data_IF_001163551890
#
_entry.id   IF_001163551890
#
_cell.length_a   1.000
_cell.length_b   1.000
_cell.length_c   1.000
_cell.angle_alpha   90.00
_cell.angle_beta   90.00
_cell.angle_gamma   90.00
#
_symmetry.space_group_name_H-M   'P 1'
#
loop_
_entity.id
_entity.type
_entity.pdbx_description
1 polymer ?
#
# COMPACT_ATOMS: atom_id res chain seq x y z
N UNK A 1 3.10 -74.16 -19.59
CA UNK A 1 4.05 -73.29 -19.32
C UNK A 1 4.48 -72.01 -19.82
N UNK A 2 4.15 -70.82 -19.28
CA UNK A 2 4.66 -69.63 -19.77
C UNK A 2 5.39 -69.38 -18.81
N UNK A 3 7.01 -69.43 -18.65
CA UNK A 3 7.32 -68.80 -17.78
C UNK A 3 7.43 -67.24 -17.77
N UNK A 4 6.92 -66.91 -16.45
CA UNK A 4 6.80 -65.00 -16.36
C UNK A 4 8.77 -64.73 -15.90
N UNK A 5 9.39 -64.88 -16.60
CA UNK A 5 10.71 -64.32 -16.07
C UNK A 5 10.27 -63.06 -16.02
N UNK A 6 10.40 -62.86 -14.59
CA UNK A 6 10.61 -61.57 -13.66
C UNK A 6 12.31 -61.12 -13.79
N UNK A 7 12.64 -60.65 -15.23
CA UNK A 7 13.97 -59.79 -14.92
C UNK A 7 14.08 -59.20 -13.21
N UNK A 8 14.80 -58.79 -12.26
CA UNK A 8 15.34 -59.42 -11.10
C UNK A 8 16.50 -58.00 -11.68
N UNK A 9 16.26 -56.76 -12.24
CA UNK A 9 16.76 -55.61 -12.27
C UNK A 9 17.58 -55.45 -10.84
N UNK A 10 18.89 -56.30 -10.50
CA UNK A 10 19.70 -55.83 -9.30
C UNK A 10 19.73 -53.99 -9.02
N UNK A 11 19.34 -54.32 -7.58
CA UNK A 11 18.93 -52.74 -6.70
C UNK A 11 20.26 -51.58 -7.68
N UNK A 12 21.88 -52.10 -6.97
CA UNK A 12 22.20 -51.01 -7.34
C UNK A 12 22.75 -50.44 -8.91
N UNK A 13 22.19 -51.49 -9.79
CA UNK A 13 21.78 -51.28 -10.96
C UNK A 13 20.65 -50.29 -11.46
N UNK A 14 19.63 -50.58 -10.85
CA UNK A 14 18.35 -49.23 -10.54
C UNK A 14 18.55 -47.80 -10.09
N UNK A 15 19.73 -47.91 -8.83
CA UNK A 15 20.07 -47.06 -8.50
C UNK A 15 21.36 -46.52 -9.44
N UNK A 16 21.52 -46.75 -10.34
CA UNK A 16 22.83 -46.17 -11.39
C UNK A 16 21.30 -45.78 -12.27
N UNK A 17 21.29 -46.14 -12.88
CA UNK A 17 19.85 -45.47 -13.86
C UNK A 17 18.86 -44.58 -13.37
N UNK A 18 18.55 -44.51 -11.97
CA UNK A 18 17.87 -43.39 -11.46
C UNK A 18 18.69 -42.39 -11.13
N UNK A 19 20.06 -42.85 -10.57
CA UNK A 19 20.90 -41.65 -10.11
C UNK A 19 21.83 -40.55 -12.09
N UNK A 20 21.40 -41.42 -12.91
CA UNK A 20 21.72 -40.74 -14.24
C UNK A 20 20.75 -40.13 -14.62
N UNK A 21 19.46 -40.55 -14.13
CA UNK A 21 18.31 -40.03 -14.99
C UNK A 21 17.86 -38.80 -13.99
N UNK A 22 17.79 -39.03 -12.74
CA UNK A 22 18.13 -37.52 -12.18
C UNK A 22 18.75 -36.52 -12.47
N UNK A 23 20.38 -36.81 -12.50
CA UNK A 23 21.05 -35.75 -13.03
C UNK A 23 20.93 -35.39 -14.68
N UNK A 24 20.63 -36.22 -15.51
CA UNK A 24 19.89 -35.42 -16.97
C UNK A 24 18.87 -34.43 -16.54
N UNK A 25 17.76 -35.33 -15.83
CA UNK A 25 16.87 -34.32 -15.89
C UNK A 25 16.95 -33.29 -14.83
N UNK A 26 17.87 -33.11 -14.04
CA UNK A 26 18.11 -31.88 -13.31
C UNK A 26 18.90 -30.76 -14.54
N UNK A 27 19.53 -31.57 -15.43
CA UNK A 27 20.43 -30.80 -16.38
C UNK A 27 19.46 -29.86 -17.36
N UNK A 28 18.82 -30.94 -17.61
CA UNK A 28 17.74 -30.36 -18.90
C UNK A 28 17.09 -29.51 -18.17
N UNK A 29 16.73 -29.26 -17.25
CA UNK A 29 15.78 -28.15 -16.42
C UNK A 29 16.38 -26.85 -16.37
N UNK A 30 18.04 -26.98 -16.27
CA UNK A 30 18.75 -25.49 -16.30
C UNK A 30 18.97 -25.40 -17.22
N UNK A 31 18.82 -26.15 -18.23
CA UNK A 31 19.22 -26.07 -19.77
C UNK A 31 18.55 -25.05 -20.17
N UNK A 32 17.15 -25.60 -19.78
CA UNK A 32 15.70 -24.79 -20.67
C UNK A 32 15.75 -23.76 -20.03
N UNK A 33 15.70 -23.23 -18.61
CA UNK A 33 15.57 -22.41 -18.22
C UNK A 33 16.54 -21.38 -18.10
N UNK A 34 17.92 -21.52 -18.27
CA UNK A 34 18.86 -20.73 -19.08
C UNK A 34 18.47 -20.45 -20.12
N UNK A 35 18.18 -21.23 -21.29
CA UNK A 35 17.55 -20.73 -22.71
C UNK A 35 16.47 -19.64 -22.95
N UNK A 36 15.09 -20.27 -21.59
CA UNK A 36 14.53 -19.36 -21.83
C UNK A 36 14.93 -17.58 -21.37
N UNK A 37 15.71 -17.16 -20.16
CA UNK A 37 16.05 -16.36 -19.74
C UNK A 37 16.74 -15.41 -20.83
N UNK A 38 17.32 -16.31 -21.92
CA UNK A 38 17.51 -15.16 -22.62
C UNK A 38 17.10 -14.84 -23.96
N UNK A 39 15.84 -15.55 -23.80
CA UNK A 39 14.61 -15.59 -25.36
C UNK A 39 13.46 -14.82 -24.89
N UNK A 40 13.60 -14.94 -23.95
CA UNK A 40 11.83 -14.37 -23.20
C UNK A 40 11.97 -12.67 -23.37
N UNK A 41 11.09 -12.13 -23.55
CA UNK A 41 10.69 -10.67 -23.67
C UNK A 41 10.58 -10.10 -21.99
N UNK A 42 11.60 -8.83 -22.01
CA UNK A 42 11.36 -8.45 -20.65
C UNK A 42 10.21 -7.96 -20.26
N UNK A 43 9.51 -8.29 -19.17
CA UNK A 43 8.43 -8.06 -18.59
C UNK A 43 8.70 -6.12 -17.58
N UNK A 44 8.07 -5.19 -17.94
CA UNK A 44 8.17 -3.82 -17.87
C UNK A 44 7.59 -4.17 -16.37
N UNK A 45 6.66 -4.86 -15.90
CA UNK A 45 5.95 -4.58 -14.80
C UNK A 45 5.32 -6.24 -14.30
N UNK A 46 5.31 -5.87 -12.77
CA UNK A 46 4.89 -7.34 -12.36
C UNK A 46 3.30 -6.99 -11.55
N UNK A 47 2.10 -7.75 -12.39
CA UNK A 47 1.01 -7.76 -11.75
C UNK A 47 0.94 -8.09 -10.45
N UNK A 48 1.07 -9.10 -10.30
CA UNK A 48 1.22 -10.32 -8.82
C UNK A 48 2.39 -9.09 -7.72
N UNK A 49 3.47 -8.57 -7.75
CA UNK A 49 4.28 -7.64 -6.72
C UNK A 49 3.66 -6.17 -6.78
N UNK A 50 2.58 -5.79 -7.97
CA UNK A 50 2.32 -4.48 -7.91
C UNK A 50 3.33 -3.31 -8.46
N UNK A 51 4.51 -3.88 -8.87
CA UNK A 51 5.40 -2.70 -9.29
C UNK A 51 6.46 -2.87 -10.40
N UNK A 52 7.08 -1.72 -10.94
CA UNK A 52 7.98 -1.88 -12.01
C UNK A 52 9.11 -3.04 -11.80
N UNK A 53 9.10 -3.67 -13.07
CA UNK A 53 10.48 -4.32 -12.63
C UNK A 53 11.51 -3.90 -13.65
N UNK A 54 12.72 -4.39 -12.76
CA UNK A 54 14.17 -3.61 -13.79
C UNK A 54 14.19 -4.36 -14.99
N UNK A 55 14.83 -3.30 -15.79
CA UNK A 55 15.03 -3.45 -17.31
C UNK A 55 16.49 -3.96 -17.32
N UNK A 56 16.98 -4.30 -18.91
CA UNK A 56 18.56 -4.34 -18.61
C UNK A 56 19.32 -3.11 -18.28
N UNK A 57 20.21 -3.37 -17.60
CA UNK A 57 20.81 -1.55 -17.12
C UNK A 57 21.78 -1.90 -18.76
N UNK A 58 22.05 -0.39 -18.45
CA UNK A 58 23.20 0.41 -19.29
C UNK A 58 24.51 -0.04 -19.13
N UNK A 59 25.03 -0.71 -20.03
CA UNK A 59 26.32 -1.34 -19.87
C UNK A 59 27.66 0.14 -20.44
N UNK A 60 28.54 0.40 -19.57
CA UNK A 60 29.03 1.81 -19.56
C UNK A 60 30.49 1.30 -18.43
N UNK A 61 31.40 1.83 -18.94
CA UNK A 61 32.49 1.99 -18.16
C UNK A 61 32.85 2.41 -16.80
N UNK A 62 32.14 3.14 -16.21
CA UNK A 62 32.00 3.71 -15.43
C UNK A 62 30.78 3.01 -14.33
N UNK A 63 29.56 2.35 -14.94
CA UNK A 63 28.76 1.59 -13.74
C UNK A 63 29.57 0.18 -13.67
N UNK A 64 30.24 -0.17 -14.47
CA UNK A 64 31.51 -1.24 -14.15
C UNK A 64 32.16 -0.99 -13.00
N UNK A 65 32.91 0.03 -13.13
CA UNK A 65 33.62 0.35 -12.29
C UNK A 65 33.45 0.99 -10.51
N UNK A 66 32.23 1.11 -10.83
CA UNK A 66 31.45 1.49 -9.76
C UNK A 66 30.61 0.35 -8.39
N UNK A 67 30.02 -0.79 -9.81
CA UNK A 67 29.72 -1.58 -9.12
C UNK A 67 28.11 -1.63 -9.36
N UNK A 68 27.36 -0.55 -9.77
CA UNK A 68 26.47 -0.29 -10.06
C UNK A 68 25.70 -1.52 -10.80
N UNK A 69 26.42 -1.69 -12.67
CA UNK A 69 26.02 -2.84 -13.39
C UNK A 69 25.48 -4.52 -12.88
N UNK A 70 26.95 -4.62 -12.04
CA UNK A 70 26.76 -5.82 -11.07
C UNK A 70 25.00 -6.03 -10.24
N UNK A 71 25.14 -4.81 -9.79
CA UNK A 71 23.88 -4.94 -8.59
C UNK A 71 22.84 -4.86 -9.26
N UNK A 72 22.54 -4.17 -10.69
CA UNK A 72 21.26 -4.16 -11.42
C UNK A 72 21.32 -5.31 -12.42
N UNK A 73 22.18 -5.60 -12.88
CA UNK A 73 21.78 -7.29 -13.91
C UNK A 73 21.28 -8.22 -12.77
N UNK A 74 22.19 -8.34 -11.44
CA UNK A 74 21.80 -9.35 -10.53
C UNK A 74 20.19 -8.81 -10.27
N UNK A 75 19.61 -7.96 -9.81
CA UNK A 75 18.25 -7.09 -9.89
C UNK A 75 17.40 -7.50 -11.41
N UNK A 76 17.97 -7.50 -12.10
CA UNK A 76 17.32 -7.57 -13.67
C UNK A 76 16.83 -9.08 -13.65
N UNK A 77 18.45 -9.71 -13.58
CA UNK A 77 18.16 -11.13 -13.67
C UNK A 77 17.02 -12.20 -13.03
N UNK A 78 17.07 -11.12 -11.55
CA UNK A 78 15.56 -11.93 -10.68
C UNK A 78 14.80 -11.90 -11.26
N UNK A 79 14.36 -10.60 -11.46
CA UNK A 79 13.03 -9.88 -12.17
C UNK A 79 12.61 -10.74 -13.26
N UNK A 80 13.25 -10.63 -14.16
CA UNK A 80 13.07 -11.61 -15.42
C UNK A 80 13.00 -12.86 -15.58
N UNK A 81 13.52 -13.61 -14.56
CA UNK A 81 13.54 -15.14 -13.90
C UNK A 81 12.17 -16.06 -14.62
N UNK A 82 12.64 -16.85 -15.37
CA UNK A 82 11.15 -17.80 -16.36
C UNK A 82 10.29 -18.34 -14.91
N UNK A 83 8.98 -17.80 -14.97
CA UNK A 83 8.23 -18.76 -14.05
C UNK A 83 8.61 -18.43 -12.84
N UNK A 84 8.96 -16.79 -12.65
CA UNK A 84 9.41 -16.04 -11.58
C UNK A 84 8.50 -16.19 -9.98
N UNK A 85 6.95 -15.89 -10.61
CA UNK A 85 6.14 -15.86 -9.87
C UNK A 85 6.33 -17.62 -8.62
N UNK A 86 6.07 -18.61 -9.50
CA UNK A 86 5.56 -20.24 -9.13
C UNK A 86 7.01 -20.26 -8.13
N UNK A 87 8.06 -19.82 -8.80
CA UNK A 87 9.33 -19.78 -8.04
C UNK A 87 9.24 -19.15 -6.53
N UNK A 88 8.47 -17.87 -6.62
CA UNK A 88 8.09 -17.24 -5.47
C UNK A 88 7.02 -18.23 -4.45
N UNK A 89 5.76 -18.56 -5.16
CA UNK A 89 5.35 -19.44 -4.26
C UNK A 89 5.68 -20.33 -3.76
N UNK A 90 6.34 -21.22 -4.22
CA UNK A 90 7.18 -22.64 -3.56
C UNK A 90 8.06 -21.87 -2.87
N UNK A 91 9.12 -21.10 -2.82
CA UNK A 91 9.81 -20.20 -2.17
C UNK A 91 9.30 -20.35 -0.95
N UNK A 92 8.14 -19.46 -0.64
CA UNK A 92 7.05 -18.83 0.03
C UNK A 92 6.14 -19.91 1.08
N UNK A 93 5.94 -21.00 0.08
CA UNK A 93 4.95 -22.46 0.53
C UNK A 93 6.50 -23.48 1.52
N UNK A 94 7.57 -22.86 0.93
CA UNK A 94 8.37 -23.72 1.93
C UNK A 94 9.29 -23.21 2.52
N UNK A 95 9.12 -22.10 2.87
CA UNK A 95 9.90 -20.85 4.03
C UNK A 95 8.21 -21.51 5.45
N UNK A 96 7.38 -21.10 5.03
CA UNK A 96 6.14 -21.37 6.25
C UNK A 96 6.07 -22.88 6.37
N UNK A 97 5.80 -23.91 5.33
CA UNK A 97 4.79 -25.09 5.68
C UNK A 97 6.26 -26.07 5.78
N UNK A 98 7.26 -26.18 5.17
CA UNK A 98 8.22 -26.81 5.59
C UNK A 98 9.28 -26.44 6.33
N UNK A 99 9.93 -25.18 6.20
CA UNK A 99 10.69 -24.93 7.79
C UNK A 99 10.02 -24.09 8.35
N UNK A 100 8.83 -24.12 8.77
CA UNK A 100 8.32 -23.09 10.09
C UNK A 100 8.54 -21.84 10.39
N UNK A 101 9.37 -20.43 9.44
CA UNK A 101 9.26 -19.56 9.63
C UNK A 101 8.47 -19.17 9.29
N UNK A 102 8.02 -17.75 10.79
CA UNK A 102 6.90 -17.25 11.17
C UNK A 102 6.89 -16.10 10.41
N UNK A 103 7.57 -15.66 8.82
CA UNK A 103 7.15 -14.49 8.55
C UNK A 103 8.49 -14.92 7.04
N UNK A 104 7.73 -14.31 6.01
CA UNK A 104 8.88 -14.64 4.71
C UNK A 104 9.05 -13.20 4.13
N UNK A 105 9.74 -12.42 4.56
CA UNK A 105 10.38 -11.04 3.78
C UNK A 105 9.62 -9.74 4.56
N UNK A 106 9.84 -9.97 6.06
CA UNK A 106 8.83 -9.69 6.83
C UNK A 106 7.03 -9.97 6.28
N UNK A 107 6.30 -10.08 5.97
CA UNK A 107 5.00 -10.92 5.88
C UNK A 107 4.56 -11.61 6.39
N UNK A 108 3.83 -11.68 7.47
CA UNK A 108 3.40 -13.03 8.33
C UNK A 108 1.42 -13.31 8.09
N UNK A 109 1.38 -14.33 8.18
CA UNK A 109 -0.11 -14.71 8.47
C UNK A 109 -0.45 -14.62 9.73
N UNK A 110 -1.41 -13.90 10.02
CA UNK A 110 -2.45 -14.13 11.52
C UNK A 110 -3.53 -14.15 11.47
N UNK A 111 -4.92 -14.62 12.02
CA UNK A 111 -6.22 -14.71 12.20
C UNK A 111 -6.91 -14.43 10.63
N UNK A 112 -6.52 -15.36 9.82
CA UNK A 112 -6.36 -14.89 8.43
C UNK A 112 -6.47 -13.77 7.53
N UNK A 113 -5.09 -13.18 8.26
CA UNK A 113 -4.99 -12.01 7.42
C UNK A 113 -3.55 -11.90 7.10
N UNK A 114 -3.24 -11.42 6.06
CA UNK A 114 -1.95 -10.89 6.12
C UNK A 114 -1.15 -9.55 6.54
N UNK A 115 -0.43 -9.58 6.85
CA UNK A 115 0.25 -8.09 7.61
C UNK A 115 1.92 -8.16 7.55
N UNK A 116 2.67 -6.79 7.54
CA UNK A 116 3.75 -6.92 7.01
C UNK A 116 4.35 -6.08 8.53
N UNK A 117 5.85 -6.94 8.96
CA UNK A 117 6.08 -5.98 10.18
C UNK A 117 6.49 -5.01 9.63
N UNK A 118 5.97 -4.62 10.51
CA UNK A 118 7.05 -2.13 10.29
C UNK A 118 7.15 -2.02 12.47
N UNK A 119 8.28 -2.55 12.12
CA UNK A 119 9.58 -2.60 13.04
C UNK A 119 11.06 -2.93 12.47
N UNK A 120 11.85 -2.27 13.48
CA UNK A 120 11.49 -1.42 14.60
C UNK A 120 11.25 0.00 14.17
N UNK A 121 10.30 1.06 14.95
CA UNK A 121 10.34 2.22 14.65
C UNK A 121 11.64 2.83 14.42
N UNK A 122 11.84 3.52 12.78
CA UNK A 122 12.90 4.31 12.39
C UNK A 122 13.08 5.56 12.51
N UNK A 123 13.68 5.97 13.68
CA UNK A 123 13.52 7.33 13.70
C UNK A 123 13.73 8.74 13.35
N UNK A 124 14.92 7.79 12.46
CA UNK A 124 15.55 9.04 11.16
C UNK A 124 14.00 9.40 10.11
N UNK A 125 13.32 8.29 10.01
CA UNK A 125 12.43 8.34 8.88
C UNK A 125 11.37 9.05 9.62
N UNK A 126 11.06 9.09 11.08
CA UNK A 126 10.02 9.56 11.53
C UNK A 126 10.53 11.24 11.75
N UNK A 127 11.69 11.38 12.18
CA UNK A 127 12.00 12.91 12.05
C UNK A 127 12.03 13.69 10.73
N UNK A 128 12.53 12.93 9.76
CA UNK A 128 12.30 13.63 8.65
C UNK A 128 10.68 13.73 7.96
N UNK A 129 10.23 13.08 8.42
CA UNK A 129 8.66 12.98 8.12
C UNK A 129 7.77 14.14 8.57
N UNK A 130 8.40 14.43 10.46
CA UNK A 130 8.11 15.22 11.17
C UNK A 130 8.40 16.94 10.71
N UNK A 131 10.01 16.90 10.03
CA UNK A 131 10.40 18.16 9.59
C UNK A 131 9.72 18.47 8.26
N UNK A 132 9.22 17.62 7.37
CA UNK A 132 8.19 17.80 6.10
C UNK A 132 7.19 19.03 7.06
N UNK A 133 6.61 18.11 7.90
CA UNK A 133 5.20 18.67 8.43
C UNK A 133 5.19 20.44 8.72
N UNK A 134 6.50 20.29 9.43
CA UNK A 134 6.60 21.28 9.94
C UNK A 134 7.16 22.30 8.83
N UNK A 135 7.69 22.32 7.94
CA UNK A 135 7.71 22.81 6.79
C UNK A 135 6.75 23.78 6.39
N UNK A 136 5.59 22.60 6.04
CA UNK A 136 4.74 22.75 5.44
C UNK A 136 3.73 23.70 6.05
N UNK A 137 3.22 23.74 7.44
CA UNK A 137 3.17 24.60 8.27
C UNK A 137 3.94 25.41 8.54
N UNK A 138 4.99 26.08 9.20
CA UNK A 138 5.88 27.19 9.09
C UNK A 138 5.70 28.03 7.70
N UNK A 139 5.77 27.50 6.53
CA UNK A 139 5.91 28.45 5.37
C UNK A 139 4.30 28.70 4.95
N UNK A 140 3.92 27.89 4.88
CA UNK A 140 1.90 27.97 4.22
C UNK A 140 0.75 28.07 5.65
N UNK A 141 1.01 27.48 6.98
CA UNK A 141 -0.24 27.71 7.89
C UNK A 141 0.24 28.68 9.09
N UNK A 142 1.31 28.98 8.97
CA UNK A 142 1.50 29.84 10.29
C UNK A 142 1.10 31.07 10.55
N UNK A 143 0.30 31.96 11.19
CA UNK A 143 0.19 33.32 10.99
C UNK A 143 -1.16 33.42 10.12
N UNK A 144 -2.22 32.06 9.55
CA UNK A 144 -3.27 32.02 9.07
C UNK A 144 -3.66 31.96 10.71
N UNK A 145 -5.48 31.97 10.07
CA UNK A 145 -6.83 31.22 10.92
C UNK A 145 -7.08 30.09 11.00
N UNK A 146 -6.38 29.27 10.24
CA UNK A 146 -6.57 27.95 9.78
C UNK A 146 -6.17 27.23 11.14
N UNK A 147 -7.39 25.56 10.92
CA UNK A 147 -7.20 24.94 12.31
C UNK A 147 -6.52 24.06 12.14
N UNK A 148 -5.45 23.39 12.65
CA UNK A 148 -4.43 22.40 11.80
C UNK A 148 -4.60 20.98 12.91
N UNK A 149 -4.76 20.04 12.78
CA UNK A 149 -5.31 18.90 13.27
C UNK A 149 -4.24 17.41 12.47
N UNK A 150 -4.09 16.40 13.11
CA UNK A 150 -3.43 15.20 13.32
C UNK A 150 -3.93 14.40 13.07
N UNK A 151 -3.79 13.35 12.65
CA UNK A 151 -4.38 12.24 12.80
C UNK A 151 -3.68 11.12 12.46
N UNK A 152 -3.23 10.00 12.91
CA UNK A 152 -2.25 8.85 12.71
C UNK A 152 -2.91 7.50 12.43
N UNK A 153 -2.62 7.12 11.53
CA UNK A 153 -3.22 5.64 11.08
C UNK A 153 -2.69 4.63 11.38
N UNK A 154 -3.13 3.99 12.34
CA UNK A 154 -2.51 2.41 12.80
C UNK A 154 -2.21 1.80 11.75
N UNK A 155 -1.27 0.67 11.65
CA UNK A 155 -1.15 -0.11 10.18
C UNK A 155 -1.72 -1.65 10.77
N UNK A 156 -1.67 -2.11 10.38
CA UNK A 156 -2.56 -3.66 10.98
C UNK A 156 -1.46 -4.87 11.75
N UNK A 157 0.14 -3.91 11.41
CA UNK A 157 0.81 -4.59 12.39
C UNK A 157 0.47 -4.57 14.20
N UNK A 158 -0.09 -3.85 14.34
CA UNK A 158 -0.57 -2.68 15.59
C UNK A 158 -1.24 -3.97 16.62
N UNK A 159 -2.47 -4.15 15.41
CA UNK A 159 -3.38 -4.70 15.82
C UNK A 159 -3.18 -6.53 16.28
N UNK A 160 -2.10 -7.27 14.93
CA UNK A 160 -2.05 -8.58 15.03
C UNK A 160 -0.76 -8.77 15.56
N UNK A 161 0.45 -8.04 16.32
CA UNK A 161 2.01 -8.60 16.21
C UNK A 161 2.36 -9.18 17.27
N UNK A 162 1.76 -8.43 18.19
CA UNK A 162 1.96 -9.05 20.07
C UNK A 162 1.51 -10.07 20.10
N UNK A 163 -0.16 -10.19 20.03
CA UNK A 163 -1.04 -10.66 20.41
C UNK A 163 -0.64 -12.17 19.60
N UNK A 164 0.12 -12.07 18.81
CA UNK A 164 0.37 -13.49 17.39
C UNK A 164 1.97 -13.74 18.02
N UNK A 165 2.82 -13.15 18.37
CA UNK A 165 4.11 -13.16 18.90
C UNK A 165 4.88 -13.16 18.32
N UNK A 166 4.94 -11.86 17.26
CA UNK A 166 5.51 -11.20 16.42
C UNK A 166 6.06 -9.72 16.65
N UNK A 167 7.04 -9.24 16.19
CA UNK A 167 7.72 -8.75 16.14
C UNK A 167 6.84 -7.56 16.09
N UNK A 168 6.78 -6.30 17.42
CA UNK A 168 5.82 -4.84 17.28
C UNK A 168 6.64 -4.05 18.30
N UNK A 169 6.45 -2.62 17.22
CA UNK A 169 7.35 -1.37 17.87
C UNK A 169 5.85 -1.32 18.94
N UNK A 170 6.65 -0.05 19.56
CA UNK A 170 5.88 0.79 21.32
C UNK A 170 5.00 1.63 20.06
N UNK A 171 3.93 1.84 19.34
CA UNK A 171 3.06 2.14 19.11
C UNK A 171 2.85 3.84 19.91
N UNK A 172 2.34 3.48 20.93
CA UNK A 172 2.23 4.71 22.22
C UNK A 172 3.75 5.31 22.63
N UNK A 173 4.74 5.05 21.81
CA UNK A 173 6.06 5.87 22.26
C UNK A 173 6.24 6.60 20.64
N UNK A 174 5.72 5.47 19.67
CA UNK A 174 5.75 6.66 18.02
C UNK A 174 4.87 7.50 18.30
N UNK A 175 3.94 7.36 18.55
CA UNK A 175 2.35 8.96 18.80
C UNK A 175 2.89 9.55 19.59
N UNK A 176 3.77 9.23 20.52
CA UNK A 176 3.99 10.90 21.66
C UNK A 176 5.48 11.07 20.73
N UNK A 177 5.94 10.20 20.37
CA UNK A 177 7.17 10.66 19.71
C UNK A 177 6.93 11.58 18.29
N UNK A 178 5.70 11.26 17.85
CA UNK A 178 4.79 12.64 16.60
C UNK A 178 4.64 13.96 17.31
N UNK A 179 3.86 13.45 17.93
CA UNK A 179 3.00 14.35 18.90
C UNK A 179 3.84 15.92 19.21
N UNK A 180 5.03 15.31 20.28
CA UNK A 180 5.86 15.92 20.79
C UNK A 180 6.63 17.51 19.61
N UNK A 181 6.72 16.07 18.45
CA UNK A 181 7.38 17.66 17.25
C UNK A 181 6.05 18.22 16.43
N UNK A 182 4.59 17.87 16.53
CA UNK A 182 3.87 18.59 15.98
C UNK A 182 2.79 19.00 17.04
N UNK A 183 3.55 19.49 17.81
CA UNK A 183 2.43 20.15 19.22
C UNK A 183 2.00 21.52 18.75
N UNK A 184 2.19 22.50 17.12
CA UNK A 184 1.46 23.05 16.92
C UNK A 184 0.21 22.51 16.23
N UNK A 185 0.07 21.13 16.26
CA UNK A 185 -1.08 20.37 15.63
C UNK A 185 -1.93 19.87 17.01
N UNK A 186 -3.65 20.23 16.72
CA UNK A 186 -4.24 19.39 17.45
C UNK A 186 -4.69 18.27 17.07
N UNK A 187 -4.08 16.62 18.39
CA UNK A 187 -4.68 15.01 17.98
C UNK A 187 -5.54 14.92 17.89
N UNK A 188 -5.96 14.32 17.06
CA UNK A 188 -7.25 13.29 16.74
C UNK A 188 -6.85 11.98 16.98
N UNK A 189 -6.97 11.52 18.18
CA UNK A 189 -6.69 9.80 18.14
C UNK A 189 -8.09 9.07 17.53
N UNK A 190 -7.50 8.13 16.47
CA UNK A 190 -8.21 7.36 16.31
C UNK A 190 -7.97 5.68 15.87
N UNK A 191 -7.35 5.59 16.49
CA UNK A 191 -6.50 4.54 16.69
C UNK A 191 -7.57 3.11 17.65
N UNK A 192 -8.55 3.84 18.41
CA UNK A 192 -9.34 2.79 19.73
C UNK A 192 -10.83 2.79 18.88
N UNK A 193 -11.11 3.71 17.22
CA UNK A 193 -12.28 3.61 16.65
C UNK A 193 -11.85 2.32 15.27
N UNK A 194 -10.70 1.48 15.34
CA UNK A 194 -9.97 0.48 14.46
C UNK A 194 -9.65 -0.39 14.93
N UNK A 195 -9.83 -1.63 13.96
CA UNK A 195 -9.30 -3.33 14.77
C UNK A 195 -8.97 -3.81 13.44
N UNK A 196 -8.59 -5.16 13.65
CA UNK A 196 -7.67 -6.02 12.76
C UNK A 196 -8.93 -5.68 11.45
N UNK A 197 -10.75 -6.00 11.44
CA UNK A 197 -11.27 -6.31 10.82
C UNK A 197 -11.24 -4.89 10.18
N UNK A 198 -10.95 -3.76 10.77
CA UNK A 198 -11.04 -2.15 9.96
C UNK A 198 -9.94 -2.44 8.33
N UNK A 199 -9.20 -3.49 8.01
CA UNK A 199 -8.53 -3.79 7.51
C UNK A 199 -9.07 -4.91 6.22
N UNK A 200 -8.46 -4.67 5.08
CA UNK A 200 -8.43 -6.00 3.95
C UNK A 200 -7.58 -6.73 4.48
N UNK A 201 -7.95 -8.13 4.00
CA UNK A 201 -6.81 -9.52 4.59
C UNK A 201 -5.77 -9.53 3.74
N UNK A 202 -6.03 -9.12 2.77
CA UNK A 202 -4.70 -9.27 1.70
C UNK A 202 -4.06 -8.01 1.26
N UNK A 203 -4.51 -7.04 1.99
CA UNK A 203 -3.80 -5.71 1.44
C UNK A 203 -3.88 -4.57 2.94
N UNK A 204 -2.69 -3.64 2.65
CA UNK A 204 -2.66 -2.74 3.63
C UNK A 204 -3.70 -1.90 4.30
N UNK A 205 -4.58 -1.28 3.38
CA UNK A 205 -5.59 -0.17 3.87
C UNK A 205 -7.01 -0.70 4.50
N UNK A 206 -7.33 -0.17 4.87
CA UNK A 206 -8.68 -0.33 5.86
C UNK A 206 -9.82 -0.01 4.78
N UNK A 207 -10.76 -0.91 4.88
CA UNK A 207 -12.29 -0.78 4.30
C UNK A 207 -13.14 -0.13 4.70
N UNK A 208 -14.37 0.99 3.77
CA UNK A 208 -14.73 1.82 3.38
C UNK A 208 -15.87 1.73 4.42
N UNK A 209 -16.72 0.73 4.17
CA UNK A 209 -17.61 0.05 4.75
C UNK A 209 -17.57 0.53 6.80
N UNK A 210 -16.45 0.14 7.18
CA UNK A 210 -16.07 0.06 8.63
C UNK A 210 -15.98 1.45 9.38
N UNK A 211 -15.26 2.35 8.21
CA UNK A 211 -14.67 3.76 8.76
C UNK A 211 -16.21 4.24 9.59
N UNK A 212 -17.53 4.17 9.75
CA UNK A 212 -18.26 5.42 10.05
C UNK A 212 -17.94 5.80 11.44
N UNK A 213 -16.94 4.97 12.53
CA UNK A 213 -16.23 5.38 13.76
C UNK A 213 -15.58 6.02 13.41
N UNK A 214 -14.58 6.10 12.76
CA UNK A 214 -13.29 6.67 12.34
C UNK A 214 -13.78 8.53 11.80
N UNK A 215 -14.79 8.51 10.90
CA UNK A 215 -15.47 9.45 10.37
C UNK A 215 -16.19 10.23 11.43
N UNK A 216 -16.60 9.82 12.32
CA UNK A 216 -17.29 10.24 13.53
C UNK A 216 -16.60 11.18 14.65
N UNK A 217 -15.50 10.12 15.00
CA UNK A 217 -14.03 11.16 15.53
C UNK A 217 -13.58 12.24 14.53
N UNK A 218 -13.27 11.94 13.63
CA UNK A 218 -12.74 12.96 13.09
C UNK A 218 -13.45 14.43 12.59
N UNK A 219 -14.51 14.01 12.47
CA UNK A 219 -15.77 15.11 12.27
C UNK A 219 -15.80 15.92 13.38
N UNK A 220 -15.84 14.88 14.77
CA UNK A 220 -15.98 15.13 16.12
C UNK A 220 -14.80 16.47 16.67
N UNK A 221 -13.56 15.45 16.12
CA UNK A 221 -12.42 16.57 16.63
C UNK A 221 -12.15 17.95 15.77
N UNK A 222 -12.71 17.72 14.53
CA UNK A 222 -12.94 19.47 13.66
C UNK A 222 -14.20 19.81 14.04
N UNK A 223 -14.94 19.33 14.46
CA UNK A 223 -16.20 20.24 14.90
C UNK A 223 -17.11 20.55 13.58
N UNK A 224 -17.13 19.25 12.82
CA UNK A 224 -17.90 19.18 11.52
C UNK A 224 -19.21 18.43 11.88
N UNK A 225 -20.12 18.39 11.82
CA UNK A 225 -21.92 17.27 11.64
C UNK A 225 -21.65 16.25 10.00
N UNK A 226 -21.53 15.29 10.26
CA UNK A 226 -21.58 14.27 9.38
C UNK A 226 -22.40 13.36 10.12
N UNK A 227 -23.33 13.48 9.20
CA UNK A 227 -24.94 12.79 9.65
C UNK A 227 -25.50 11.70 8.14
N UNK A 228 -24.37 12.17 6.80
CA UNK A 228 -24.74 10.82 6.00
C UNK A 228 -25.45 9.53 5.90
N UNK A 229 -26.28 9.01 5.83
CA UNK A 229 -27.01 7.94 5.67
C UNK A 229 -26.32 7.31 4.21
N UNK A 230 -25.84 5.73 4.49
CA UNK A 230 -25.20 5.66 3.28
C UNK A 230 -25.51 4.23 2.66
N UNK A 231 -25.98 3.93 1.59
CA UNK A 231 -26.17 2.45 0.77
C UNK A 231 -24.67 2.09 0.89
N UNK A 232 -24.27 1.08 1.29
CA UNK A 232 -23.46 0.04 0.95
C UNK A 232 -23.41 -0.99 -0.03
N UNK A 233 -22.33 -0.56 -0.99
CA UNK A 233 -22.41 -1.47 -2.39
C UNK A 233 -21.44 -2.91 -2.16
N UNK A 234 -21.27 -3.72 -2.85
CA UNK A 234 -19.96 -4.71 -2.82
C UNK A 234 -19.83 -4.80 -4.53
N UNK A 235 -18.40 -4.20 -4.51
CA UNK A 235 -17.74 -4.40 -6.22
C UNK A 235 -17.87 -5.87 -6.72
N UNK A 236 -18.24 -6.17 -7.71
CA UNK A 236 -18.16 -7.61 -8.30
C UNK A 236 -16.85 -7.66 -9.34
N UNK A 237 -15.81 -7.48 -8.38
CA UNK A 237 -14.75 -8.17 -8.97
C UNK A 237 -13.44 -8.81 -7.23
N UNK A 238 -12.99 -9.82 -7.60
CA UNK A 238 -12.25 -10.38 -6.40
C UNK A 238 -10.51 -9.75 -6.74
N UNK A 239 -10.63 -8.78 -4.86
CA UNK A 239 -9.63 -8.03 -4.60
C UNK A 239 -8.50 -8.77 -4.38
N UNK A 240 -7.52 -9.00 -5.08
CA UNK A 240 -6.23 -9.55 -4.06
C UNK A 240 -5.36 -8.24 -3.69
N UNK A 241 -5.53 -7.74 -2.98
CA UNK A 241 -4.52 -6.69 -2.29
C UNK A 241 -2.59 -6.82 -2.25
N UNK A 242 -1.83 -5.68 -2.02
CA UNK A 242 -0.43 -6.06 -2.50
C UNK A 242 0.13 -6.76 -1.54
N UNK A 243 -0.22 -7.33 -0.41
CA UNK A 243 0.17 -8.69 0.34
C UNK A 243 -0.30 -9.92 -0.44
N UNK A 244 -1.00 -9.76 -0.50
CA UNK A 244 -0.87 -11.57 -1.68
C UNK A 244 0.12 -11.46 -2.77
N UNK A 245 0.17 -10.60 -3.13
CA UNK A 245 1.66 -10.38 -4.05
C UNK A 245 3.01 -10.73 -3.20
N UNK A 246 2.85 -10.01 -2.30
CA UNK A 246 4.38 -10.17 -1.93
C UNK A 246 4.95 -11.28 -1.26
N UNK A 247 3.61 -11.71 -0.24
CA UNK A 247 3.99 -13.15 0.56
C UNK A 247 3.79 -14.45 -0.51
N UNK A 248 3.27 -14.04 -1.86
CA UNK A 248 3.35 -15.16 -2.73
C UNK A 248 2.69 -16.60 -2.17
N UNK A 249 1.72 -16.28 -2.09
CA UNK A 249 0.32 -18.04 -1.37
C UNK A 249 -0.21 -17.35 -1.51
N UNK A 250 -0.95 -19.26 -2.24
CA UNK A 250 -2.79 -19.19 -2.53
C UNK A 250 -3.52 -18.25 -1.23
N UNK A 251 -3.96 -17.23 -1.61
CA UNK A 251 -5.21 -16.95 -0.45
C UNK A 251 -6.32 -16.80 -1.16
N UNK A 252 -7.12 -16.41 -0.41
CA UNK A 252 -8.54 -16.14 -1.12
C UNK A 252 -8.32 -14.79 -0.74
N UNK A 253 -9.19 -13.91 -2.37
CA UNK A 253 -9.37 -12.73 -2.55
C UNK A 253 -10.38 -11.88 -1.25
N UNK A 254 -9.92 -10.89 -1.09
CA UNK A 254 -11.01 -9.75 -0.46
C UNK A 254 -12.15 -9.25 -1.15
N UNK A 255 -13.32 -8.86 -0.56
CA UNK A 255 -13.96 -7.80 -1.37
C UNK A 255 -14.31 -6.46 -0.73
N UNK A 256 -14.30 -5.88 -1.79
CA UNK A 256 -14.47 -4.34 -1.78
C UNK A 256 -15.26 -3.77 -1.85
N UNK A 257 -15.62 -3.30 -0.95
CA UNK A 257 -17.46 -2.61 -0.66
C UNK A 257 -17.27 -0.73 -0.03
N UNK A 258 -18.25 -0.37 -0.58
CA UNK A 258 -17.84 1.33 -0.77
C UNK A 258 -19.55 1.77 -0.54
N UNK A 259 -19.30 2.90 -0.29
CA UNK A 259 -20.33 3.60 0.14
C UNK A 259 -21.30 4.60 -0.67
N UNK A 260 -22.68 4.88 -1.09
CA UNK A 260 -23.19 5.67 -1.77
C UNK A 260 -24.38 6.56 -1.23
N UNK A 261 -24.19 7.63 -1.35
CA UNK A 261 -25.12 8.65 -0.87
C UNK A 261 -25.68 9.53 -1.45
N UNK A 262 -26.54 10.55 -1.90
CA UNK A 262 -27.15 11.73 -2.50
C UNK A 262 -26.38 12.52 -2.18
N UNK A 263 -25.68 13.10 -1.34
CA UNK A 263 -24.34 14.13 -1.64
C UNK A 263 -23.15 13.51 -2.14
N UNK A 264 -22.88 12.33 -2.13
CA UNK A 264 -22.05 11.57 -2.74
C UNK A 264 -21.73 12.10 -4.13
N UNK A 265 -22.93 11.25 -4.57
CA UNK A 265 -23.34 11.18 -6.07
C UNK A 265 -23.32 13.07 -6.82
N UNK A 266 -23.69 13.60 -5.80
CA UNK A 266 -23.61 14.86 -6.08
C UNK A 266 -22.48 15.33 -6.21
N UNK A 267 -21.29 15.29 -5.76
CA UNK A 267 -19.96 15.83 -5.56
C UNK A 267 -19.50 15.53 -6.94
N UNK A 268 -18.30 16.68 -7.19
CA UNK A 268 -17.71 16.74 -8.48
C UNK A 268 -16.07 16.58 -7.59
N UNK A 269 -15.47 15.59 -8.36
CA UNK A 269 -13.86 15.61 -7.72
C UNK A 269 -13.17 15.84 -9.30
N UNK A 270 -11.96 16.92 -9.03
CA UNK A 270 -11.45 17.62 -9.83
C UNK A 270 -9.39 16.93 -9.36
N UNK A 271 -9.36 16.16 -10.56
CA UNK A 271 -8.03 15.84 -10.26
C UNK A 271 -6.85 17.30 -11.25
N UNK A 272 -5.74 17.45 -10.88
CA UNK A 272 -4.95 17.93 -11.34
C UNK A 272 -3.48 17.14 -11.71
N UNK A 273 -3.21 16.28 -11.81
CA UNK A 273 -2.08 15.73 -12.10
C UNK A 273 -1.51 15.86 -13.73
N UNK A 274 -2.42 15.81 -15.07
CA UNK A 274 -2.47 16.19 -16.27
C UNK A 274 -2.18 17.00 -16.50
N UNK A 275 -1.38 18.31 -16.48
CA UNK A 275 -1.36 19.87 -16.37
C UNK A 275 -2.49 20.30 -16.68
N UNK A 276 -3.65 19.82 -17.04
CA UNK A 276 -5.01 20.43 -17.32
C UNK A 276 -6.10 19.66 -16.07
N UNK A 277 -6.70 20.43 -15.54
CA UNK A 277 -8.00 19.50 -14.54
C UNK A 277 -9.03 18.71 -15.14
N UNK A 278 -9.14 17.38 -14.67
CA UNK A 278 -9.97 16.72 -15.11
C UNK A 278 -11.07 16.23 -14.27
N UNK A 279 -12.03 16.35 -14.89
CA UNK A 279 -13.44 16.02 -13.31
C UNK A 279 -13.32 14.72 -13.69
N UNK A 280 -13.57 13.90 -12.57
CA UNK A 280 -14.10 12.61 -12.36
C UNK A 280 -15.43 12.44 -11.13
N UNK A 281 -15.66 10.82 -11.21
CA UNK A 281 -16.60 10.97 -9.92
C UNK A 281 -15.83 10.56 -8.65
N UNK A 282 -16.55 10.32 -7.97
CA UNK A 282 -15.48 10.07 -6.09
C UNK A 282 -15.38 8.15 -6.78
N UNK A 283 -16.25 7.61 -7.41
CA UNK A 283 -15.89 6.09 -7.75
C UNK A 283 -15.35 6.05 -9.41
N UNK A 284 -14.08 5.95 -9.07
CA UNK A 284 -13.78 5.50 -10.57
C UNK A 284 -13.74 3.64 -10.85
N UNK A 285 -15.08 3.69 -11.45
CA UNK A 285 -15.12 2.34 -11.43
C UNK A 285 -14.45 1.76 -12.40
N UNK A 286 -13.68 2.80 -13.96
CA UNK A 286 -12.67 1.88 -14.77
C UNK A 286 -11.48 1.06 -14.04
N UNK A 287 -11.14 2.37 -12.74
CA UNK A 287 -9.98 1.06 -11.78
C UNK A 287 -10.47 0.57 -10.95
N UNK A 288 -11.93 0.35 -10.54
CA UNK A 288 -12.12 -1.31 -9.75
C UNK A 288 -12.09 -1.92 -10.72
N UNK A 289 -11.77 -2.17 -11.64
CA UNK A 289 -11.86 -3.71 -12.64
C UNK A 289 -10.33 -3.69 -13.24
N UNK A 290 -9.17 -2.40 -12.81
CA UNK A 290 -7.78 -2.58 -12.69
C UNK A 290 -6.75 -3.38 -12.14
N UNK A 291 -5.59 -3.53 -12.32
CA UNK A 291 -4.72 -4.61 -11.84
C UNK A 291 -4.75 -3.82 -10.09
N UNK A 292 -5.16 -2.73 -9.86
CA UNK A 292 -5.03 -2.24 -8.17
C UNK A 292 -6.62 -1.37 -8.10
N UNK A 293 -7.73 -2.72 -8.10
CA UNK A 293 -9.21 -2.16 -7.52
C UNK A 293 -8.94 -0.74 -6.32
N UNK A 294 -8.11 -0.88 -5.51
CA UNK A 294 -7.98 -0.07 -4.24
C UNK A 294 -8.13 1.21 -5.09
N UNK A 295 -7.27 1.62 -6.31
CA UNK A 295 -7.57 3.00 -6.83
C UNK A 295 -9.01 3.41 -7.09
N UNK A 296 -10.02 2.57 -7.57
CA UNK A 296 -11.39 2.99 -7.85
C UNK A 296 -11.51 4.20 -6.58
N UNK A 297 -10.98 4.54 -5.29
CA UNK A 297 -11.67 5.12 -4.41
C UNK A 297 -10.68 6.22 -5.00
N UNK A 298 -11.43 7.78 -5.11
CA UNK A 298 -10.43 8.80 -5.73
C UNK A 298 -9.61 8.85 -6.96
N UNK A 299 -10.05 7.80 -7.90
CA UNK A 299 -8.72 7.77 -8.61
C UNK A 299 -7.83 7.52 -8.16
N UNK A 300 -7.21 7.23 -7.18
CA UNK A 300 -5.49 6.49 -6.76
C UNK A 300 -4.68 7.92 -6.48
N UNK A 301 -4.02 7.46 -6.78
CA UNK A 301 -2.37 8.41 -6.25
C UNK A 301 -1.99 9.87 -7.14
N UNK A 302 -3.35 10.78 -7.01
CA UNK A 302 -2.86 12.01 -7.43
C UNK A 302 -2.87 12.89 -6.28
N UNK A 303 -1.58 13.81 -7.44
CA UNK A 303 -0.83 14.70 -5.98
C UNK A 303 -1.62 16.16 -5.67
N UNK A 304 -2.13 16.07 -6.55
CA UNK A 304 -3.30 17.52 -6.04
C UNK A 304 -4.93 16.42 -6.45
N UNK A 305 -5.70 16.87 -6.20
CA UNK A 305 -7.55 17.01 -6.33
C UNK A 305 -8.32 18.22 -5.27
N UNK A 306 -9.39 18.17 -5.77
CA UNK A 306 -10.54 18.61 -4.88
C UNK A 306 -11.78 17.69 -5.26
N UNK A 307 -12.30 17.66 -3.96
CA UNK A 307 -14.05 17.31 -4.20
C UNK A 307 -14.92 18.26 -3.84
N UNK A 308 -15.84 18.66 -4.60
CA UNK A 308 -16.66 19.81 -4.37
C UNK A 308 -17.90 19.43 -3.95
N UNK A 309 -18.82 19.68 -2.77
CA UNK A 309 -19.90 19.47 -2.77
C UNK A 309 -21.07 20.34 -2.80
N UNK A 310 -21.42 20.67 -4.10
CA UNK A 310 -22.91 21.27 -4.53
C UNK A 310 -23.17 21.18 -3.46
N UNK A 311 -23.95 20.66 -2.39
CA UNK A 311 -24.85 20.62 -0.97
C UNK A 311 -24.64 21.00 0.35
N UNK A 312 -23.36 21.03 0.36
CA UNK A 312 -23.33 22.00 1.85
C UNK A 312 -23.59 22.90 2.31
N UNK A 313 -23.95 22.30 3.77
CA UNK A 313 -24.51 23.79 4.44
C UNK A 313 -24.04 24.57 4.43
N UNK A 314 -22.25 24.52 4.69
CA UNK A 314 -21.44 25.31 5.18
C UNK A 314 -20.40 25.35 4.34
N UNK A 315 -19.75 27.02 3.92
CA UNK A 315 -18.79 27.55 3.40
C UNK A 315 -16.95 26.98 3.85
N UNK A 316 -17.21 25.85 4.84
CA UNK A 316 -15.84 24.99 5.31
C UNK A 316 -14.98 24.42 4.29
N UNK A 317 -14.12 24.75 4.40
CA UNK A 317 -12.92 24.08 3.45
C UNK A 317 -12.01 22.86 4.58
N UNK A 318 -12.04 22.22 3.92
CA UNK A 318 -10.59 21.70 4.50
C UNK A 318 -9.25 20.81 3.43
N UNK A 319 -8.07 21.27 3.88
CA UNK A 319 -7.07 20.76 3.51
C UNK A 319 -6.21 19.30 4.24
N UNK A 320 -6.51 18.62 3.53
CA UNK A 320 -6.23 17.15 3.55
C UNK A 320 -4.21 16.86 3.20
N UNK A 321 -3.43 17.17 4.02
CA UNK A 321 -2.21 16.29 3.64
C UNK A 321 -2.31 14.90 4.32
N UNK A 322 -2.28 14.16 2.77
CA UNK A 322 -2.40 12.73 3.18
C UNK A 322 -1.63 11.28 2.56
N UNK A 323 -1.81 10.42 2.84
CA UNK A 323 -1.18 9.06 2.02
C UNK A 323 -2.33 8.61 1.41
N UNK A 324 -2.43 7.17 0.70
CA UNK A 324 -3.77 5.98 -0.15
C UNK A 324 -4.62 5.97 0.95
N UNK A 325 -4.44 5.77 2.54
CA UNK A 325 -5.41 5.80 3.62
C UNK A 325 -6.44 6.96 3.44
N UNK A 326 -6.18 7.68 2.82
CA UNK A 326 -7.50 9.10 3.04
C UNK A 326 -8.19 9.02 1.54
N UNK A 327 -8.21 8.05 0.63
CA UNK A 327 -8.55 7.72 -0.45
C UNK A 327 -10.06 7.90 -0.26
N UNK A 328 -10.03 7.02 0.78
CA UNK A 328 -11.98 5.95 0.73
C UNK A 328 -12.18 6.90 2.13
N UNK A 329 -11.93 7.65 3.04
CA UNK A 329 -12.49 8.13 4.17
C UNK A 329 -12.49 10.01 3.80
N UNK A 330 -12.15 10.67 2.76
CA UNK A 330 -12.25 11.90 2.42
C UNK A 330 -13.69 12.00 1.93
N UNK A 331 -14.06 11.03 1.39
CA UNK A 331 -15.73 10.99 0.57
C UNK A 331 -16.15 10.75 1.51
N UNK A 332 -15.72 10.76 2.65
CA UNK A 332 -16.92 10.46 4.32
C UNK A 332 -17.25 11.31 5.09
N UNK A 333 -16.20 12.09 4.62
CA UNK A 333 -15.85 13.58 5.40
C UNK A 333 -16.49 14.87 4.38
N UNK A 334 -17.54 14.77 3.09
CA UNK A 334 -17.62 15.89 2.57
C UNK A 334 -18.77 16.41 2.78
N UNK A 335 -19.55 16.24 3.85
CA UNK A 335 -20.86 16.87 4.24
C UNK A 335 -20.74 17.49 4.96
N UNK A 336 -19.48 17.33 6.35
CA UNK A 336 -18.84 19.11 6.94
C UNK A 336 -18.46 20.12 5.80
N UNK A 337 -17.91 19.99 4.72
CA UNK A 337 -17.08 21.04 4.01
C UNK A 337 -17.84 20.70 2.69
N UNK A 338 -17.61 22.44 2.34
CA UNK A 338 -18.01 22.93 0.75
C UNK A 338 -17.19 22.15 0.12
N UNK A 339 -15.84 22.20 0.30
CA UNK A 339 -14.50 21.40 -0.79
C UNK A 339 -13.77 20.79 0.30
N UNK A 340 -12.96 19.82 -0.50
CA UNK A 340 -12.12 19.28 0.13
C UNK A 340 -11.09 19.50 -0.66
N UNK A 341 -9.61 20.01 -0.45
CA UNK A 341 -8.39 19.89 -0.66
C UNK A 341 -7.97 18.75 -0.60
N UNK A 342 -7.54 17.27 -1.65
CA UNK A 342 -6.27 16.49 -1.25
C UNK A 342 -4.90 16.94 -1.65
N UNK A 343 -3.97 16.89 -0.53
CA UNK A 343 -2.38 16.88 -1.17
C UNK A 343 -1.54 15.82 -0.84
N UNK A 344 -0.94 14.99 -1.73
CA UNK A 344 0.15 13.98 -1.71
C UNK A 344 1.59 14.63 -2.05
N UNK A 345 1.98 14.48 -0.53
CA UNK A 345 3.41 15.49 -1.06
C UNK A 345 4.73 14.14 -1.23
N UNK A 346 4.11 13.34 -1.14
CA UNK A 346 4.81 12.15 -1.78
C UNK A 346 5.03 12.04 -3.58
N UNK A 347 4.05 12.97 -4.33
CA UNK A 347 3.87 13.25 -5.60
C UNK A 347 4.04 14.82 -6.27
N UNK A 348 3.68 15.58 -5.23
CA UNK A 348 4.27 17.08 -5.32
C UNK A 348 5.43 17.25 -4.56
N UNK A 349 6.33 18.50 -4.62
CA UNK A 349 7.06 18.62 -3.57
C UNK A 349 6.66 19.65 -2.82
N UNK A 350 7.02 19.57 -1.37
CA UNK A 350 6.01 20.26 -0.35
C UNK A 350 6.59 21.90 -0.78
N UNK A 351 7.83 22.49 -0.97
CA UNK A 351 7.94 23.57 -1.84
C UNK A 351 6.62 24.61 -2.84
N UNK A 352 6.29 23.11 -3.79
CA UNK A 352 5.13 23.86 -4.72
C UNK A 352 3.58 23.77 -4.07
N UNK A 353 3.49 23.52 -2.92
CA UNK A 353 2.30 23.82 -2.41
C UNK A 353 1.37 24.80 -2.09
N UNK A 354 2.19 26.10 -1.91
CA UNK A 354 1.74 27.29 -2.16
C UNK A 354 0.98 27.89 -3.57
N UNK A 355 1.75 26.85 -4.61
CA UNK A 355 1.24 27.59 -5.79
C UNK A 355 -0.04 27.20 -6.52
N UNK A 356 -0.53 26.13 -5.24
CA UNK A 356 -1.82 25.42 -5.67
C UNK A 356 -2.97 25.64 -4.67
N UNK A 357 -2.42 25.76 -3.53
CA UNK A 357 -3.63 26.26 -2.11
C UNK A 357 -3.13 27.09 -1.53
N UNK A 358 -3.99 27.80 -1.18
CA UNK A 358 -4.05 29.23 -0.27
C UNK A 358 -4.53 28.68 1.32
N UNK A 359 -3.85 28.94 2.24
CA UNK A 359 -4.35 28.56 3.67
C UNK A 359 -4.71 30.35 4.83
N UNK A 360 -6.36 30.46 4.17
CA UNK A 360 -6.79 31.37 5.28
C UNK A 360 -7.67 31.76 6.60
N UNK A 361 -8.74 30.47 6.16
CA UNK A 361 -9.64 30.14 7.54
C UNK A 361 -10.08 28.66 7.81
N UNK A 362 -9.70 27.63 6.59
CA UNK A 362 -9.62 26.23 6.44
C UNK A 362 -8.93 25.57 7.46
N UNK A 363 -10.13 24.62 7.46
CA UNK A 363 -9.71 23.28 8.60
C UNK A 363 -8.42 22.39 7.32
N UNK A 364 -7.26 22.06 8.31
CA UNK A 364 -5.98 21.23 7.57
C UNK A 364 -5.75 19.89 8.73
N UNK A 365 -6.03 19.14 7.50
CA UNK A 365 -6.03 17.61 8.48
C UNK A 365 -4.60 17.21 8.15
N UNK A 366 -3.59 16.40 8.85
CA UNK A 366 -2.54 15.92 8.31
C UNK A 366 -3.14 14.24 8.70
N UNK A 367 -3.22 13.71 7.91
CA UNK A 367 -3.96 12.07 7.98
C UNK A 367 -2.84 11.00 7.47
N UNK A 368 -1.99 10.48 8.32
CA UNK A 368 -0.86 9.40 7.61
C UNK A 368 -1.09 8.23 8.25
N UNK A 369 -0.67 7.29 7.70
CA UNK A 369 -0.49 6.12 8.62
C UNK A 369 1.11 5.92 8.87
N UNK A 370 1.23 5.19 9.90
CA UNK A 370 2.57 4.60 11.04
C UNK A 370 3.35 4.25 9.88
N UNK A 371 3.00 3.55 8.65
CA UNK A 371 3.91 3.08 7.67
C UNK A 371 4.63 3.98 7.32
N UNK A 372 3.77 5.37 6.73
CA UNK A 372 4.26 6.57 5.98
C UNK A 372 5.47 7.33 6.83
N UNK A 373 5.08 7.42 8.00
CA UNK A 373 5.24 7.91 8.76
C UNK A 373 7.15 7.72 9.66
N UNK A 374 6.58 5.98 9.35
CA UNK A 374 7.95 5.70 10.17
C UNK A 374 9.12 5.35 8.98
N UNK A 375 8.51 5.61 7.65
CA UNK A 375 9.74 5.21 6.40
C UNK A 375 10.38 6.36 6.24
N UNK A 376 9.53 7.63 6.90
CA UNK A 376 9.68 8.79 5.98
C UNK A 376 10.65 9.14 4.79
N UNK A 377 10.96 8.16 4.08
CA UNK A 377 11.49 8.58 2.80
C UNK A 377 10.49 8.89 1.42
N UNK A 378 9.37 8.89 1.64
CA UNK A 378 8.31 9.18 0.79
C UNK A 378 8.25 10.74 0.53
N UNK A 379 8.56 11.10 1.65
CA UNK A 379 7.55 13.19 1.58
C UNK A 379 8.87 13.23 1.13
N UNK A 380 8.21 14.35 0.23
CA UNK A 380 8.94 15.26 -0.92
C UNK A 380 9.48 16.56 -0.69
#
# INVERSE_FOLDING_TARGET
MKNNDNMNIPAETLNRYRNIAVVCLTAAVIAVLSFWCWFKEENTFSESERRVLKTLPELSWESIAEGDFMAEFESYTQDQFPLRDSFRSVKSAASFYAFGKRDNNGLYIAEGSVSKLDYPMNTAGVDHACDRLKYLYDEYISGSDAKVYLSIVPDKNYFLAEKNGYLSMDYDRFTDYVRERTDYMEYIDVADTLDTVSYYRTDSHWRQEVLAPTVERLAQGMGVDVLAEYTENTLDNPFYGVYSGQIALPLEPDEIKYLTSETLDGCVVTSYDTGEPVARDVYDMKKAYSRDPYEMFLGGADALMTIENPNAESERELVMFRDSFASSIAPLLVEGYAKITMIDIRYIRSEMVGNYVTFDDQDVLFIYSTMMLNSGSAFK
#
